data_IF_758379456636
#
_entry.id   IF_758379456636
#
_cell.length_a   1.000
_cell.length_b   1.000
_cell.length_c   1.000
_cell.angle_alpha   90.00
_cell.angle_beta   90.00
_cell.angle_gamma   90.00
#
_symmetry.space_group_name_H-M   'P 1'
#
loop_
_entity.id
_entity.type
_entity.pdbx_description
1 polymer ?
#
# COMPACT_ATOMS: atom_id res chain seq x y z
N UNK A 1 44.29 56.86 -1.27
CA UNK A 1 44.99 57.62 0.18
C UNK A 1 45.75 56.56 1.13
N UNK A 2 46.60 56.51 1.47
CA UNK A 2 47.24 56.32 2.79
C UNK A 2 47.11 55.86 3.92
N UNK A 3 47.07 54.71 4.49
CA UNK A 3 47.38 54.56 6.23
C UNK A 3 48.06 52.97 6.57
N UNK A 4 49.11 52.65 6.33
CA UNK A 4 50.10 52.78 7.25
C UNK A 4 49.62 51.36 8.58
N UNK A 5 50.34 50.49 8.16
CA UNK A 5 51.47 49.86 9.12
C UNK A 5 51.18 48.95 10.70
N UNK A 6 51.43 47.74 10.97
CA UNK A 6 51.96 47.16 11.71
C UNK A 6 51.86 46.33 12.80
N UNK A 7 52.59 45.85 13.19
CA UNK A 7 53.16 45.38 14.83
C UNK A 7 52.08 44.90 15.45
N UNK A 8 52.65 43.27 16.21
CA UNK A 8 53.46 42.38 16.81
C UNK A 8 52.78 42.02 18.60
N UNK A 9 52.27 40.78 18.20
CA UNK A 9 53.53 39.82 19.04
C UNK A 9 52.80 40.44 20.73
N UNK A 10 53.19 39.63 21.51
CA UNK A 10 52.28 37.99 22.01
C UNK A 10 52.25 37.58 23.37
N UNK A 11 52.59 36.75 24.15
CA UNK A 11 52.21 36.01 25.18
C UNK A 11 50.99 36.08 26.02
N UNK A 12 50.34 34.80 26.55
CA UNK A 12 50.33 34.72 27.66
C UNK A 12 49.18 33.55 27.71
N UNK A 13 49.55 32.43 27.85
CA UNK A 13 50.03 31.41 29.36
C UNK A 13 49.19 31.31 30.02
N UNK A 14 48.16 30.46 30.41
CA UNK A 14 47.10 30.62 31.10
C UNK A 14 46.29 29.40 31.42
N UNK A 15 46.77 28.28 31.17
CA UNK A 15 46.43 26.94 32.24
C UNK A 15 46.65 26.97 33.35
N UNK A 16 45.05 26.49 33.82
CA UNK A 16 44.72 25.61 35.01
C UNK A 16 43.59 25.85 35.45
N UNK A 17 42.26 25.74 34.74
CA UNK A 17 41.15 25.25 35.20
C UNK A 17 40.90 23.80 35.73
N UNK A 18 41.07 24.17 37.38
CA UNK A 18 41.13 22.90 37.98
C UNK A 18 39.76 22.48 37.26
N UNK A 19 39.44 20.90 36.90
CA UNK A 19 38.91 20.01 36.80
C UNK A 19 38.08 19.37 38.14
N UNK A 20 37.28 19.83 38.63
CA UNK A 20 37.19 19.67 39.56
C UNK A 20 35.88 18.24 39.28
N UNK A 21 36.21 17.30 39.33
CA UNK A 21 35.35 16.26 38.97
C UNK A 21 34.58 15.88 39.71
N UNK A 22 33.23 16.71 39.45
CA UNK A 22 31.94 16.29 39.48
C UNK A 22 31.90 14.65 39.10
N UNK A 23 31.91 14.18 39.89
CA UNK A 23 30.89 12.39 39.63
C UNK A 23 29.56 12.84 39.58
N UNK A 24 29.20 13.39 37.88
CA UNK A 24 28.42 12.84 37.56
C UNK A 24 27.61 11.79 37.37
N UNK A 25 26.98 11.30 38.01
CA UNK A 25 26.12 9.59 37.80
C UNK A 25 26.12 9.91 36.09
N UNK A 26 26.55 8.37 35.40
CA UNK A 26 25.78 8.28 34.34
C UNK A 26 24.43 8.09 34.19
N UNK A 27 23.70 9.29 33.15
CA UNK A 27 22.41 9.53 32.49
C UNK A 27 21.80 7.79 32.32
N UNK A 28 21.06 7.39 33.10
CA UNK A 28 20.34 5.94 32.85
C UNK A 28 20.23 6.09 31.16
N UNK A 29 21.05 5.31 30.35
CA UNK A 29 20.88 5.24 29.05
C UNK A 29 19.37 5.55 29.17
N UNK A 30 18.72 6.52 27.99
CA UNK A 30 17.81 6.63 27.45
C UNK A 30 17.34 5.45 26.06
N UNK A 31 16.69 3.96 26.84
CA UNK A 31 16.64 2.76 25.73
C UNK A 31 16.01 3.25 24.46
N UNK A 32 17.24 3.11 23.85
CA UNK A 32 16.41 4.04 22.13
C UNK A 32 15.67 2.60 22.03
N UNK A 33 14.47 3.54 22.01
CA UNK A 33 13.28 2.42 21.91
C UNK A 33 12.99 3.10 20.47
N UNK A 34 13.74 1.70 19.54
CA UNK A 34 13.48 1.52 18.53
C UNK A 34 11.79 1.57 17.87
N UNK A 35 11.57 2.69 16.75
CA UNK A 35 10.09 2.71 16.76
C UNK A 35 9.40 1.84 16.11
N UNK A 36 8.76 1.55 16.73
CA UNK A 36 7.78 -0.39 16.30
C UNK A 36 7.31 0.12 15.63
N UNK A 37 7.89 -1.05 14.93
CA UNK A 37 7.80 -1.12 13.04
C UNK A 37 5.91 -0.74 13.20
N UNK A 38 5.91 0.10 12.66
CA UNK A 38 4.18 0.44 12.42
C UNK A 38 3.58 -0.51 11.13
N UNK A 39 3.69 -2.11 11.59
CA UNK A 39 3.10 -2.98 11.04
C UNK A 39 1.95 -2.30 10.33
N UNK A 40 2.00 -1.71 8.93
CA UNK A 40 0.99 -1.45 8.41
C UNK A 40 0.42 -2.44 7.62
N UNK A 41 -1.16 -2.17 8.29
CA UNK A 41 -1.94 -3.33 8.01
C UNK A 41 -2.19 -3.73 5.86
N UNK A 42 -1.47 -5.12 6.50
CA UNK A 42 -1.67 -5.76 5.00
C UNK A 42 -2.95 -5.91 4.69
N UNK A 43 -2.97 -5.24 3.09
CA UNK A 43 -4.63 -4.69 2.55
C UNK A 43 -4.48 -5.73 1.68
N UNK A 44 -5.66 -6.83 1.14
CA UNK A 44 -5.24 -7.64 0.25
C UNK A 44 -7.10 -6.92 -0.49
N UNK A 45 -7.06 -6.94 -1.58
CA UNK A 45 -8.27 -6.51 -2.85
C UNK A 45 -8.11 -7.98 -3.83
N UNK A 46 -9.39 -8.60 -3.82
CA UNK A 46 -9.35 -10.06 -4.35
C UNK A 46 -10.90 -9.91 -5.43
N UNK A 47 -11.06 -10.35 -6.72
CA UNK A 47 -11.86 -10.30 -7.38
C UNK A 47 -12.00 -11.41 -8.05
N UNK A 48 -12.69 -12.70 -7.52
CA UNK A 48 -12.73 -14.27 -8.00
C UNK A 48 -14.10 -13.81 -8.96
N UNK A 49 -13.89 -14.13 -10.20
CA UNK A 49 -15.06 -14.37 -11.49
C UNK A 49 -14.63 -15.79 -12.42
N UNK A 50 -15.90 -15.76 -13.14
CA UNK A 50 -16.10 -16.75 -13.96
C UNK A 50 -16.17 -16.13 -14.88
N UNK A 51 -15.11 -16.29 -15.98
CA UNK A 51 -15.70 -15.94 -17.48
C UNK A 51 -15.32 -17.73 -18.39
N UNK A 52 -16.74 -17.80 -19.30
CA UNK A 52 -16.68 -18.83 -20.10
C UNK A 52 -16.90 -20.39 -18.99
N UNK A 53 -16.05 -20.93 -19.59
CA UNK A 53 -15.31 -22.20 -18.18
C UNK A 53 -13.74 -21.88 -17.36
N UNK A 54 -13.44 -21.17 -17.25
CA UNK A 54 -12.52 -21.01 -16.80
C UNK A 54 -13.10 -19.82 -15.30
N UNK A 55 -12.03 -20.14 -14.13
CA UNK A 55 -12.14 -19.58 -13.12
C UNK A 55 -11.14 -18.57 -12.80
N UNK A 56 -11.04 -16.93 -13.03
CA UNK A 56 -10.11 -16.16 -12.61
C UNK A 56 -10.28 -15.26 -11.40
N UNK A 57 -8.86 -15.27 -10.83
CA UNK A 57 -8.86 -14.28 -9.91
C UNK A 57 -7.89 -12.99 -10.19
N UNK A 58 -8.41 -11.56 -9.87
CA UNK A 58 -7.60 -10.70 -9.92
C UNK A 58 -7.36 -10.53 -8.66
N UNK A 59 -6.03 -9.93 -8.40
CA UNK A 59 -5.83 -9.50 -7.01
C UNK A 59 -4.89 -8.51 -7.06
N UNK A 60 -5.10 -7.74 -5.42
CA UNK A 60 -4.09 -6.26 -5.21
C UNK A 60 -3.55 -6.29 -4.20
N UNK A 61 -2.65 -5.90 -3.91
CA UNK A 61 -1.99 -6.27 -2.54
C UNK A 61 -1.12 -5.08 -2.19
N UNK A 62 -1.22 -4.51 -0.92
CA UNK A 62 -0.24 -3.68 -0.07
C UNK A 62 0.11 -4.32 1.01
N UNK A 63 1.55 -4.69 0.61
CA UNK A 63 2.24 -5.64 1.85
C UNK A 63 2.71 -4.30 2.81
N UNK A 64 3.12 -3.19 2.26
CA UNK A 64 3.34 -2.01 3.20
C UNK A 64 3.37 -1.20 2.53
N UNK A 65 3.61 0.23 2.86
CA UNK A 65 3.61 1.85 2.66
C UNK A 65 4.45 1.99 1.14
N UNK A 66 5.36 0.82 0.44
CA UNK A 66 6.14 1.18 -0.65
C UNK A 66 6.22 -0.25 -1.22
N UNK A 67 5.39 -1.08 -1.28
CA UNK A 67 5.18 -2.72 -2.05
C UNK A 67 3.88 -2.82 -2.18
N UNK A 68 3.83 -2.77 -3.35
CA UNK A 68 2.25 -2.78 -4.26
C UNK A 68 2.04 -3.89 -4.99
N UNK A 69 1.60 -4.86 -5.20
CA UNK A 69 1.57 -5.43 -6.29
C UNK A 69 -0.08 -5.61 -7.07
N UNK A 70 0.00 -6.55 -7.70
CA UNK A 70 -0.93 -6.98 -8.73
C UNK A 70 -0.29 -8.40 -9.16
N UNK A 71 -1.49 -9.09 -9.14
CA UNK A 71 -1.52 -11.20 -9.67
C UNK A 71 -2.99 -11.30 -10.51
N UNK A 72 -2.57 -11.78 -11.52
CA UNK A 72 -3.73 -12.39 -11.63
C UNK A 72 -3.48 -14.12 -11.86
N UNK A 73 -4.39 -14.66 -11.91
CA UNK A 73 -4.46 -16.53 -11.77
C UNK A 73 -6.01 -17.00 -12.92
N UNK A 74 -5.44 -17.83 -13.46
CA UNK A 74 -6.50 -18.48 -14.33
C UNK A 74 -6.76 -19.79 -13.85
N UNK A 75 -7.46 -20.59 -13.48
CA UNK A 75 -7.87 -22.11 -12.61
C UNK A 75 -6.70 -22.33 -12.16
N UNK A 76 -6.34 -21.54 -11.20
CA UNK A 76 -5.08 -21.96 -10.26
C UNK A 76 -3.74 -21.43 -10.43
N UNK A 77 -3.29 -21.22 -11.92
CA UNK A 77 -2.59 -21.04 -12.50
C UNK A 77 -1.97 -19.10 -12.63
N UNK A 78 -0.83 -18.76 -11.61
CA UNK A 78 -0.25 -17.92 -11.75
C UNK A 78 0.10 -17.60 -13.32
N UNK A 79 -1.20 -16.52 -13.67
CA UNK A 79 -0.61 -15.68 -14.98
C UNK A 79 0.75 -14.54 -15.21
N UNK A 80 0.42 -13.84 -14.28
CA UNK A 80 0.74 -12.51 -14.02
C UNK A 80 1.07 -12.34 -12.41
N UNK A 81 1.87 -11.62 -11.90
CA UNK A 81 2.34 -11.47 -10.40
C UNK A 81 3.26 -10.06 -10.52
N UNK A 82 3.20 -8.96 -10.40
CA UNK A 82 4.14 -7.63 -10.71
C UNK A 82 4.05 -6.85 -9.21
N UNK A 83 4.88 -6.37 -9.50
CA UNK A 83 4.69 -4.75 -8.50
C UNK A 83 3.99 -3.92 -9.27
N UNK A 84 3.05 -3.00 -9.03
CA UNK A 84 2.48 -1.75 -9.33
C UNK A 84 3.02 -0.33 -8.36
N UNK A 85 2.80 0.73 -9.66
CA UNK A 85 3.00 2.14 -8.62
C UNK A 85 1.79 2.43 -7.91
N UNK A 86 2.37 2.83 -6.61
CA UNK A 86 1.41 3.12 -5.54
C UNK A 86 0.12 4.14 -5.92
N UNK A 87 0.51 4.82 -6.79
CA UNK A 87 -1.11 5.91 -7.78
C UNK A 87 -1.94 4.83 -8.43
N UNK A 88 -1.60 3.85 -9.23
CA UNK A 88 -2.20 2.69 -10.10
C UNK A 88 -2.70 2.24 -8.90
N UNK A 89 -2.33 1.29 -7.98
CA UNK A 89 -2.75 0.63 -6.95
C UNK A 89 -4.04 1.76 -6.17
N UNK A 90 -4.27 2.52 -5.38
CA UNK A 90 -4.90 3.54 -4.90
C UNK A 90 -6.08 3.65 -6.17
N UNK A 91 -5.52 4.47 -7.22
CA UNK A 91 -6.49 4.69 -8.30
C UNK A 91 -7.80 3.51 -8.02
N UNK A 92 -7.00 2.03 -8.35
CA UNK A 92 -7.84 0.76 -8.76
C UNK A 92 -8.66 0.32 -7.71
N UNK A 93 -7.56 0.52 -6.51
CA UNK A 93 -8.19 -0.12 -5.32
C UNK A 93 -9.95 0.58 -5.09
N UNK A 94 -9.56 2.12 -5.12
CA UNK A 94 -10.83 2.68 -4.34
C UNK A 94 -11.65 2.29 -5.49
N UNK A 95 -11.72 1.87 -6.92
CA UNK A 95 -12.67 2.19 -7.89
C UNK A 95 -13.20 0.55 -7.45
N UNK A 96 -12.63 -0.38 -6.96
CA UNK A 96 -13.37 -1.59 -6.14
C UNK A 96 -14.24 -1.52 -4.93
N UNK A 97 -14.09 -0.99 -4.43
CA UNK A 97 -14.30 -0.23 -2.99
C UNK A 97 -15.77 0.67 -3.32
N UNK A 98 -15.68 1.32 -4.52
CA UNK A 98 -17.19 2.09 -4.95
C UNK A 98 -17.91 1.21 -5.78
N UNK A 99 -17.64 0.55 -6.63
CA UNK A 99 -18.33 -1.04 -6.85
C UNK A 99 -19.10 -1.61 -6.12
N UNK A 100 -17.97 -2.08 -5.05
CA UNK A 100 -18.50 -3.22 -4.04
C UNK A 100 -19.97 -2.51 -3.27
N UNK A 101 -19.66 -1.12 -2.81
CA UNK A 101 -20.48 -0.56 -2.00
C UNK A 101 -21.68 -0.30 -2.80
N UNK A 102 -21.59 0.74 -3.95
CA UNK A 102 -22.45 0.58 -4.87
C UNK A 102 -23.69 -0.68 -5.06
N UNK A 103 -22.83 -2.10 -5.49
CA UNK A 103 -23.54 -2.93 -5.43
C UNK A 103 -24.45 -3.70 -4.49
N UNK A 104 -23.60 -3.21 -3.01
CA UNK A 104 -24.31 -3.66 -1.96
C UNK A 104 -25.41 -2.72 -1.42
N UNK A 105 -25.56 -1.40 -1.79
CA UNK A 105 -26.42 -0.44 -1.66
C UNK A 105 -27.74 -1.02 -2.10
N UNK A 106 -27.42 -1.30 -3.60
CA UNK A 106 -28.46 -1.43 -4.67
C UNK A 106 -29.37 -3.33 -4.38
N UNK A 107 -28.70 -3.69 -3.26
CA UNK A 107 -29.05 -4.86 -2.57
C UNK A 107 -29.53 -5.94 -4.35
N UNK A 108 -28.83 -6.07 -4.82
CA UNK A 108 -28.84 -6.68 -6.29
C UNK A 108 -29.21 -8.63 -6.04
N UNK A 109 -30.51 -8.68 -5.76
CA UNK A 109 -30.83 -10.35 -5.62
C UNK A 109 -30.21 -11.25 -6.07
N UNK A 110 -29.47 -12.36 -5.13
CA UNK A 110 -29.13 -13.20 -5.44
C UNK A 110 -29.71 -14.02 -6.45
N UNK A 111 -28.94 -14.42 -7.92
CA UNK A 111 -30.10 -14.90 -8.66
C UNK A 111 -29.67 -16.58 -8.90
N UNK A 112 -31.25 -17.04 -8.89
CA UNK A 112 -30.87 -18.53 -8.62
C UNK A 112 -29.99 -19.24 -9.94
N UNK A 113 -29.51 -18.81 -10.40
CA UNK A 113 -29.06 -19.07 -12.28
C UNK A 113 -28.10 -18.56 -12.81
N UNK A 114 -27.08 -17.71 -12.09
CA UNK A 114 -25.83 -17.10 -12.27
C UNK A 114 -24.81 -17.88 -13.02
N UNK A 115 -25.12 -17.71 -14.58
CA UNK A 115 -24.08 -18.00 -15.56
C UNK A 115 -22.96 -17.57 -15.50
N UNK A 116 -22.39 -16.27 -14.86
CA UNK A 116 -21.00 -15.28 -14.49
C UNK A 116 -20.93 -14.83 -12.73
N UNK A 117 -21.02 -16.05 -12.33
CA UNK A 117 -20.80 -15.41 -10.74
C UNK A 117 -19.61 -14.31 -10.19
N UNK A 118 -19.63 -13.90 -9.30
CA UNK A 118 -18.26 -13.00 -8.88
C UNK A 118 -18.29 -13.10 -7.66
N UNK A 119 -17.22 -13.14 -7.46
CA UNK A 119 -16.92 -12.58 -5.25
C UNK A 119 -15.92 -11.49 -5.40
N UNK A 120 -16.48 -10.40 -4.78
CA UNK A 120 -15.04 -9.04 -4.24
C UNK A 120 -14.75 -9.68 -3.19
N UNK A 121 -13.48 -10.09 -2.34
CA UNK A 121 -12.94 -9.89 -0.95
C UNK A 121 -12.11 -8.69 -0.49
N UNK A 122 -12.60 -8.00 0.09
CA UNK A 122 -12.13 -7.10 0.55
C UNK A 122 -11.07 -7.10 2.39
N UNK A 123 -9.94 -7.35 2.16
CA UNK A 123 -9.30 -7.18 3.57
C UNK A 123 -8.38 -5.94 3.64
N UNK A 124 -9.31 -5.40 4.59
CA UNK A 124 -8.40 -4.19 5.07
C UNK A 124 -8.15 -3.89 6.81
N UNK A 125 -6.86 -4.26 7.29
CA UNK A 125 -6.91 -3.82 8.56
C UNK A 125 -7.11 -5.16 9.49
N UNK A 126 -7.35 -6.45 8.60
CA UNK A 126 -7.71 -7.27 9.47
C UNK A 126 -9.44 -7.66 9.14
N UNK A 127 -9.93 -6.56 8.61
CA UNK A 127 -11.40 -6.41 8.92
C UNK A 127 -11.41 -7.53 7.21
N UNK A 128 -13.01 -8.44 7.31
CA UNK A 128 -12.95 -8.74 5.22
C UNK A 128 -14.31 -8.09 5.24
N UNK A 129 -14.39 -8.04 4.37
CA UNK A 129 -15.50 -7.50 3.86
C UNK A 129 -15.83 -8.77 2.24
N UNK A 130 -17.09 -9.20 2.14
CA UNK A 130 -17.26 -9.69 0.90
C UNK A 130 -18.51 -9.21 0.40
N UNK A 131 -18.40 -9.19 -1.07
CA UNK A 131 -19.91 -8.64 -2.63
C UNK A 131 -19.97 -10.05 -3.11
N UNK A 132 -20.81 -10.63 -2.90
CA UNK A 132 -21.00 -11.69 -4.17
C UNK A 132 -22.09 -11.04 -5.01
N UNK A 133 -21.70 -12.00 -5.93
CA UNK A 133 -22.98 -11.11 -7.40
C UNK A 133 -22.91 -11.79 -8.49
N UNK A 134 -23.73 -11.38 -9.62
CA UNK A 134 -23.62 -11.82 -10.33
C UNK A 134 -23.42 -10.95 -12.26
N UNK A 135 -22.73 -11.06 -12.85
CA UNK A 135 -21.64 -10.20 -13.42
C UNK A 135 -23.13 -9.60 -14.91
N UNK A 136 -23.94 -10.41 -15.31
CA UNK A 136 -24.97 -10.19 -16.04
C UNK A 136 -25.94 -9.15 -15.74
N UNK A 137 -26.09 -9.68 -14.07
CA UNK A 137 -26.63 -8.19 -13.39
C UNK A 137 -26.19 -6.78 -13.63
N UNK A 138 -25.19 -6.84 -13.51
CA UNK A 138 -24.27 -5.54 -13.82
C UNK A 138 -24.85 -4.52 -15.20
N UNK A 139 -25.86 -4.09 -15.49
CA UNK A 139 -26.74 -3.49 -16.22
C UNK A 139 -25.50 -2.44 -17.10
N UNK A 140 -24.65 -2.43 -16.07
CA UNK A 140 -23.45 -0.73 -16.43
C UNK A 140 -22.33 -1.63 -17.00
N UNK A 141 -21.99 -2.89 -16.70
CA UNK A 141 -20.91 -3.64 -16.89
C UNK A 141 -19.86 -3.08 -16.41
N UNK A 142 -19.60 -2.65 -15.13
CA UNK A 142 -18.58 -1.42 -14.61
C UNK A 142 -17.89 -2.48 -13.84
N UNK A 143 -17.99 -3.82 -13.49
CA UNK A 143 -17.51 -4.90 -12.97
C UNK A 143 -16.66 -5.22 -14.05
N UNK A 144 -17.03 -5.31 -15.13
CA UNK A 144 -16.17 -5.83 -16.73
C UNK A 144 -14.96 -4.67 -17.04
N UNK A 145 -15.59 -3.50 -16.84
CA UNK A 145 -13.97 -2.62 -17.34
C UNK A 145 -13.20 -2.09 -16.12
N UNK A 146 -13.75 -2.37 -14.51
CA UNK A 146 -12.83 -2.93 -13.77
C UNK A 146 -11.72 -4.19 -13.82
N UNK A 147 -12.16 -5.12 -14.65
CA UNK A 147 -11.15 -6.58 -14.46
C UNK A 147 -10.57 -6.07 -15.83
N UNK A 148 -10.82 -5.89 -16.75
CA UNK A 148 -10.32 -5.15 -18.01
C UNK A 148 -9.52 -4.03 -18.08
N UNK A 149 -8.94 -3.03 -16.88
CA UNK A 149 -8.48 -2.06 -16.37
C UNK A 149 -7.66 -2.41 -15.39
N UNK A 150 -7.63 -3.63 -14.87
CA UNK A 150 -7.24 -4.38 -13.66
C UNK A 150 -5.89 -5.65 -14.85
N UNK A 151 -6.49 -5.82 -15.69
CA UNK A 151 -5.59 -6.48 -16.74
C UNK A 151 -4.49 -5.67 -17.30
N UNK A 152 -4.68 -4.43 -17.51
CA UNK A 152 -4.27 -3.27 -18.17
C UNK A 152 -2.84 -3.09 -17.27
N UNK A 153 -2.93 -3.07 -15.71
CA UNK A 153 -1.78 -2.80 -15.01
C UNK A 153 -0.57 -3.56 -15.28
N UNK A 154 -0.79 -4.93 -16.02
CA UNK A 154 0.05 -5.67 -16.42
C UNK A 154 0.73 -5.74 -17.69
N UNK A 155 0.41 -4.37 -18.52
CA UNK A 155 0.64 -4.18 -19.54
C UNK A 155 1.35 -2.67 -19.77
N UNK A 156 0.82 -1.84 -18.96
CA UNK A 156 1.43 -0.84 -18.53
C UNK A 156 2.66 -0.22 -18.76
N UNK A 157 3.67 -1.48 -18.46
CA UNK A 157 4.85 -1.29 -18.17
C UNK A 157 5.96 -0.64 -19.18
N UNK A 158 5.67 0.59 -19.43
CA UNK A 158 6.65 1.73 -19.84
C UNK A 158 6.68 2.76 -19.85
#
# INVERSE_FOLDING_TARGET
MTRTQWIVQAFLCGTIAVIAACATKPANETTFIQPAASVVPKNTISINYSLRHNIYLFQLQSVNDSEFNAKSVVNEKVIEDRAIPREKYISFANRIYDFAEKYKSEKLAAVPDCKAPFNIRLEKAGQVEEVQGCRSNDASGELGKIIREGEILFYAGE
#
